data_IF_850569683411
#
_entry.id   IF_850569683411
#
_cell.length_a   1.000
_cell.length_b   1.000
_cell.length_c   1.000
_cell.angle_alpha   90.00
_cell.angle_beta   90.00
_cell.angle_gamma   90.00
#
_symmetry.space_group_name_H-M   'P 1'
#
loop_
_entity.id
_entity.type
_entity.pdbx_description
1 polymer ?
#
# COMPACT_ATOMS: atom_id res chain seq x y z
N UNK A 1 6.27 15.88 -8.99
CA UNK A 1 7.04 14.73 -8.65
C UNK A 1 6.19 14.42 -7.39
N UNK A 2 5.21 13.13 -7.18
CA UNK A 2 4.81 13.14 -5.95
C UNK A 2 5.70 12.31 -5.51
N UNK A 3 6.45 12.32 -3.98
CA UNK A 3 7.12 11.53 -3.45
C UNK A 3 6.24 11.06 -2.50
N UNK A 4 6.59 9.53 -2.66
CA UNK A 4 5.75 8.59 -1.78
C UNK A 4 6.16 8.24 -0.51
N UNK A 5 5.84 8.72 0.47
CA UNK A 5 6.54 8.17 2.07
C UNK A 5 6.39 6.41 1.92
N UNK A 6 5.46 5.89 1.14
CA UNK A 6 5.30 4.53 1.26
C UNK A 6 5.07 3.93 -0.07
N UNK A 7 5.85 2.85 0.02
CA UNK A 7 5.85 1.84 -1.47
C UNK A 7 5.10 0.74 -1.17
N UNK A 8 4.23 -0.27 -2.21
CA UNK A 8 3.95 -1.89 -1.73
C UNK A 8 4.95 -2.21 -2.95
N UNK A 9 5.49 -3.81 -1.76
CA UNK A 9 6.16 -4.65 -2.51
C UNK A 9 5.44 -5.79 -2.21
N UNK A 10 6.27 -7.52 -3.26
CA UNK A 10 5.89 -8.31 -2.87
C UNK A 10 6.94 -8.86 -1.26
N UNK A 11 6.16 -9.43 -0.35
CA UNK A 11 7.08 -10.10 0.84
C UNK A 11 6.46 -10.73 1.51
N UNK A 12 7.20 -12.12 0.86
CA UNK A 12 6.91 -13.43 1.65
C UNK A 12 5.35 -13.90 0.97
N UNK A 13 4.37 -14.80 1.42
CA UNK A 13 3.46 -15.20 0.77
C UNK A 13 2.26 -13.98 0.81
N UNK A 14 2.69 -13.03 1.22
CA UNK A 14 1.68 -11.39 0.91
C UNK A 14 2.17 -9.93 0.12
N UNK A 15 1.88 -9.33 0.98
CA UNK A 15 2.58 -7.62 0.49
C UNK A 15 2.75 -6.39 1.41
N UNK A 16 4.01 -6.16 1.36
CA UNK A 16 4.58 -5.23 2.59
C UNK A 16 4.57 -3.96 2.11
N UNK A 17 3.98 -2.64 2.68
CA UNK A 17 4.35 -1.83 2.87
C UNK A 17 5.92 -0.79 3.32
N UNK A 18 6.31 -0.02 2.73
CA UNK A 18 7.89 -0.40 3.13
C UNK A 18 7.88 1.35 2.64
N UNK A 19 8.44 2.30 4.22
CA UNK A 19 8.68 3.86 4.01
C UNK A 19 9.77 4.53 3.20
N UNK A 20 10.02 5.18 3.18
CA UNK A 20 10.61 5.76 2.50
C UNK A 20 12.37 5.98 2.94
N UNK A 21 12.22 5.37 4.18
CA UNK A 21 13.85 4.97 4.66
C UNK A 21 13.97 3.31 4.42
N UNK A 22 13.14 2.68 3.57
CA UNK A 22 13.06 1.24 3.44
C UNK A 22 13.11 0.33 4.61
N UNK A 23 12.05 1.06 5.46
CA UNK A 23 11.82 -0.26 6.83
C UNK A 23 10.94 -0.40 6.33
N UNK A 24 10.07 -2.12 6.60
CA UNK A 24 8.92 -2.25 6.37
C UNK A 24 8.08 -2.06 7.56
N UNK A 25 7.09 -1.22 7.54
CA UNK A 25 5.88 -0.72 8.19
C UNK A 25 4.77 -1.45 8.34
N UNK A 26 4.17 -2.36 7.18
CA UNK A 26 3.15 -3.24 8.00
C UNK A 26 3.48 -4.28 6.66
N UNK A 27 2.67 -5.43 7.10
CA UNK A 27 2.41 -6.72 6.27
C UNK A 27 1.24 -7.04 5.86
N UNK A 28 0.47 -6.83 4.91
CA UNK A 28 -0.59 -7.40 3.85
C UNK A 28 -1.06 -8.68 3.85
N UNK A 29 -2.16 -9.35 3.72
CA UNK A 29 -2.31 -10.67 3.21
C UNK A 29 -2.70 -11.05 1.55
N UNK A 30 -2.88 -9.72 1.20
CA UNK A 30 -3.45 -9.34 -0.25
C UNK A 30 -3.10 -8.16 -0.56
N UNK A 31 -3.07 -8.22 -1.51
CA UNK A 31 -2.90 -6.96 -2.67
C UNK A 31 -3.76 -5.73 -2.11
N UNK A 32 -5.09 -5.99 -1.81
CA UNK A 32 -6.26 -5.12 -1.81
C UNK A 32 -6.01 -4.44 -0.56
N UNK A 33 -5.68 -5.56 0.51
CA UNK A 33 -5.44 -4.40 1.81
C UNK A 33 -4.07 -3.69 1.85
N UNK A 34 -3.04 -4.49 1.21
CA UNK A 34 -2.04 -3.46 0.79
C UNK A 34 -2.37 -2.20 0.46
N UNK A 35 -2.71 -1.90 -0.80
CA UNK A 35 -3.47 -1.06 -1.28
C UNK A 35 -4.17 -0.24 -0.29
N UNK A 36 -5.20 -0.66 0.88
CA UNK A 36 -6.07 -0.03 1.57
C UNK A 36 -5.47 0.17 2.76
N UNK A 37 -4.56 -0.18 3.03
CA UNK A 37 -4.13 0.36 4.06
C UNK A 37 -2.44 1.83 3.51
N UNK A 38 -2.09 1.08 2.41
CA UNK A 38 -1.48 2.33 2.02
C UNK A 38 -2.11 3.76 1.70
N UNK A 39 -3.62 3.83 0.97
CA UNK A 39 -4.13 4.97 1.35
C UNK A 39 -4.33 5.68 2.96
N UNK A 40 -4.53 4.79 3.33
CA UNK A 40 -4.75 4.94 5.28
C UNK A 40 -3.71 5.83 5.66
N UNK A 41 -1.84 5.42 5.23
CA UNK A 41 -0.98 5.81 5.92
C UNK A 41 -0.68 6.89 5.10
N UNK A 42 -1.31 7.22 3.97
CA UNK A 42 -0.72 8.69 3.48
C UNK A 42 -1.88 9.58 3.79
N UNK A 43 -3.08 9.46 4.19
CA UNK A 43 -4.43 10.18 4.31
C UNK A 43 -5.21 10.30 3.11
N UNK A 44 -5.29 9.31 2.34
CA UNK A 44 -6.08 9.32 0.89
C UNK A 44 -7.04 9.09 1.12
N UNK A 45 -8.32 9.29 0.44
CA UNK A 45 -9.18 8.75 0.60
C UNK A 45 -9.47 7.49 -0.36
N UNK A 46 -9.93 5.76 0.40
CA UNK A 46 -10.06 5.05 -0.06
C UNK A 46 -11.52 4.87 -0.85
N UNK A 47 -11.36 4.08 -2.08
CA UNK A 47 -12.68 3.55 -3.13
C UNK A 47 -11.79 2.58 -3.81
N UNK A 48 -12.78 1.45 -3.34
CA UNK A 48 -12.88 0.26 -3.43
C UNK A 48 -13.10 0.20 -4.66
N UNK A 49 -14.07 0.86 -5.38
CA UNK A 49 -14.66 1.38 -7.00
C UNK A 49 -13.39 1.07 -7.65
N UNK A 50 -12.51 2.29 -7.34
CA UNK A 50 -11.32 2.39 -7.46
C UNK A 50 -10.31 1.42 -7.58
N UNK A 51 -10.32 0.68 -6.76
CA UNK A 51 -8.96 -0.20 -6.87
C UNK A 51 -9.47 -1.17 -7.85
N UNK A 52 -10.94 -1.70 -8.12
CA UNK A 52 -11.56 -2.54 -9.12
C UNK A 52 -11.13 -2.05 -10.47
N UNK A 53 -11.06 -0.66 -10.44
CA UNK A 53 -10.85 -0.05 -11.92
C UNK A 53 -9.48 -0.39 -12.35
N UNK A 54 -8.27 -0.34 -11.46
CA UNK A 54 -7.09 0.13 -11.59
C UNK A 54 -6.32 -1.30 -11.36
N UNK A 55 -6.75 -1.95 -11.12
CA UNK A 55 -6.23 -3.05 -10.53
C UNK A 55 -7.15 -4.40 -10.92
#
# INVERSE_FOLDING_TARGET
MANRKYHIGCSGSGWGIWNDEGNKVMWCRSHYHAVESLYGLMGWNWNPDKYRRNY
#
